data_IF_043367835902
#
_entry.id   IF_043367835902
#
_cell.length_a   1.000
_cell.length_b   1.000
_cell.length_c   1.000
_cell.angle_alpha   90.00
_cell.angle_beta   90.00
_cell.angle_gamma   90.00
#
_symmetry.space_group_name_H-M   'P 1'
#
loop_
_entity.id
_entity.type
_entity.pdbx_description
1 polymer ?
#
# COMPACT_ATOMS: atom_id res chain seq x y z
N UNK A 1 -39.86 -52.16 17.57
CA UNK A 1 -40.45 -50.31 18.25
C UNK A 1 -38.94 -49.42 18.88
N UNK A 2 -37.84 -49.32 17.89
CA UNK A 2 -36.93 -48.34 19.02
C UNK A 2 -36.93 -47.08 18.74
N UNK A 3 -37.00 -45.85 19.45
CA UNK A 3 -36.69 -44.61 19.07
C UNK A 3 -35.48 -44.12 18.67
N UNK A 4 -35.12 -43.51 17.50
CA UNK A 4 -34.34 -43.20 16.97
C UNK A 4 -33.78 -41.42 17.77
N UNK A 5 -33.09 -41.41 18.40
CA UNK A 5 -32.28 -39.92 19.15
C UNK A 5 -31.27 -38.98 17.70
N UNK A 6 -32.42 -38.78 17.64
CA UNK A 6 -31.59 -37.35 16.67
C UNK A 6 -30.39 -36.45 17.00
N UNK A 7 -29.52 -36.22 17.08
CA UNK A 7 -28.47 -35.38 17.94
C UNK A 7 -28.55 -34.29 16.72
N UNK A 8 -28.59 -32.85 17.45
CA UNK A 8 -28.02 -31.60 16.80
C UNK A 8 -26.96 -31.92 16.76
N UNK A 9 -25.91 -31.72 15.71
CA UNK A 9 -24.75 -31.16 15.46
C UNK A 9 -24.68 -30.09 15.48
N UNK A 10 -23.98 -29.70 16.51
CA UNK A 10 -23.46 -27.82 16.98
C UNK A 10 -22.30 -27.52 15.73
N UNK A 11 -22.42 -26.54 15.22
CA UNK A 11 -21.13 -26.05 14.58
C UNK A 11 -20.17 -25.42 14.82
N UNK A 12 -19.02 -25.71 14.15
CA UNK A 12 -17.67 -25.25 14.87
C UNK A 12 -17.69 -23.92 14.94
N UNK A 13 -17.31 -23.48 16.60
CA UNK A 13 -17.19 -22.28 17.01
C UNK A 13 -15.81 -21.71 15.85
N UNK A 14 -15.85 -20.88 15.38
CA UNK A 14 -14.45 -20.08 14.58
C UNK A 14 -14.11 -19.68 15.82
N UNK A 15 -12.55 -19.53 15.58
CA UNK A 15 -11.69 -19.17 16.74
C UNK A 15 -11.33 -17.48 15.61
N UNK A 16 -11.27 -16.46 17.06
CA UNK A 16 -10.81 -15.13 16.17
C UNK A 16 -9.96 -15.21 16.01
N UNK A 17 -9.57 -14.02 14.41
CA UNK A 17 -8.20 -13.86 14.11
C UNK A 17 -7.56 -13.27 15.22
N UNK A 18 -6.05 -13.95 14.63
CA UNK A 18 -5.23 -13.62 15.62
C UNK A 18 -4.80 -11.89 15.53
N UNK A 19 -5.01 -10.74 17.18
CA UNK A 19 -4.44 -9.66 17.00
C UNK A 19 -2.80 -9.56 16.68
N UNK A 20 -2.58 -8.84 15.65
CA UNK A 20 -1.31 -8.56 15.36
C UNK A 20 -0.44 -7.54 16.16
N UNK A 21 0.11 -8.28 17.18
CA UNK A 21 1.09 -7.76 18.42
C UNK A 21 2.12 -6.42 17.65
N UNK A 22 1.67 -5.01 17.92
CA UNK A 22 2.58 -3.97 17.81
C UNK A 22 3.50 -4.24 18.03
N UNK A 23 4.94 -4.30 17.32
CA UNK A 23 6.34 -4.26 17.47
C UNK A 23 6.60 -3.02 18.28
N UNK A 24 6.62 -2.29 18.96
CA UNK A 24 7.35 -1.46 19.84
C UNK A 24 8.95 -1.28 19.19
N UNK A 25 8.63 -0.23 18.00
CA UNK A 25 10.13 -0.30 17.94
C UNK A 25 11.19 0.43 19.12
N UNK A 26 12.15 -0.25 19.67
CA UNK A 26 12.56 0.06 20.73
C UNK A 26 14.18 0.64 20.20
N UNK A 27 15.05 1.36 20.47
CA UNK A 27 16.19 2.26 19.94
C UNK A 27 16.96 1.27 20.72
N UNK A 28 17.25 -0.07 19.74
CA UNK A 28 18.64 -0.79 20.34
C UNK A 28 19.36 -0.47 18.39
N UNK A 29 20.03 0.36 18.40
CA UNK A 29 21.83 0.60 17.56
C UNK A 29 22.26 -0.53 17.66
N UNK A 30 22.55 -1.09 16.28
CA UNK A 30 23.73 -1.50 15.88
C UNK A 30 24.61 -2.74 16.72
N UNK A 31 24.36 -4.13 16.97
CA UNK A 31 25.16 -4.55 17.46
C UNK A 31 25.46 -5.87 16.31
N UNK A 32 26.64 -5.57 16.30
CA UNK A 32 27.87 -7.32 15.31
C UNK A 32 26.52 -7.90 14.84
N UNK A 33 26.64 -7.88 13.56
CA UNK A 33 25.97 -8.85 12.38
C UNK A 33 25.27 -8.44 10.93
N UNK A 34 26.01 -7.91 9.53
CA UNK A 34 25.78 -7.95 8.46
C UNK A 34 24.29 -7.50 8.50
N UNK A 35 23.15 -6.48 9.15
CA UNK A 35 22.33 -6.05 8.49
C UNK A 35 22.24 -4.12 8.92
N UNK A 36 23.13 -3.76 7.78
CA UNK A 36 22.64 -2.43 8.39
C UNK A 36 21.16 -1.65 7.54
N UNK A 37 20.76 -1.56 8.50
CA UNK A 37 19.52 -0.80 8.66
C UNK A 37 19.21 0.18 7.59
N UNK A 38 19.41 0.49 6.31
CA UNK A 38 19.60 1.24 5.53
C UNK A 38 17.85 2.22 5.36
N UNK A 39 17.09 1.30 6.34
CA UNK A 39 15.71 1.84 6.24
C UNK A 39 14.89 2.33 7.55
N UNK A 40 15.70 2.77 8.44
CA UNK A 40 15.71 3.64 10.11
C UNK A 40 15.89 4.43 9.70
N UNK A 41 14.80 5.83 8.94
CA UNK A 41 14.96 6.46 8.74
C UNK A 41 14.06 6.87 9.71
N UNK A 42 14.99 7.35 11.40
CA UNK A 42 14.91 7.93 12.32
C UNK A 42 14.62 9.41 12.03
N UNK A 43 13.23 9.52 12.16
CA UNK A 43 12.83 11.03 11.68
C UNK A 43 11.65 10.89 12.56
N UNK A 44 11.63 11.91 13.69
CA UNK A 44 10.64 12.16 14.28
C UNK A 44 9.02 12.03 13.55
N UNK A 45 8.30 11.54 14.30
CA UNK A 45 6.52 11.16 13.40
C UNK A 45 6.17 12.39 13.06
N UNK A 46 6.18 13.76 13.78
CA UNK A 46 5.68 14.97 13.05
C UNK A 46 6.58 14.87 11.87
N UNK A 47 7.79 14.85 11.56
CA UNK A 47 8.51 15.42 10.16
C UNK A 47 8.24 13.56 8.80
N UNK A 48 7.34 12.95 9.57
CA UNK A 48 7.35 11.47 8.61
C UNK A 48 6.08 12.33 7.84
N UNK A 49 6.61 12.25 6.06
CA UNK A 49 5.67 12.51 5.04
C UNK A 49 4.74 11.45 5.25
N UNK A 50 3.25 11.19 4.76
CA UNK A 50 2.48 10.16 4.55
C UNK A 50 2.67 9.70 3.79
N UNK A 51 2.40 8.48 3.43
CA UNK A 51 2.26 7.53 1.69
C UNK A 51 0.96 7.13 1.57
N UNK A 52 0.64 7.80 0.27
CA UNK A 52 -0.26 7.16 -0.50
C UNK A 52 -0.30 5.98 -1.37
N UNK A 53 -0.74 5.09 -1.26
CA UNK A 53 -0.42 3.92 -2.20
C UNK A 53 -1.44 3.42 -3.42
N UNK A 54 -1.15 3.59 -4.50
CA UNK A 54 -1.84 3.30 -5.56
C UNK A 54 -1.82 1.53 -5.43
N UNK A 55 -3.26 1.38 -4.96
CA UNK A 55 -3.29 -0.03 -5.11
C UNK A 55 -3.79 -0.81 -6.40
N UNK A 56 -4.19 0.19 -7.14
CA UNK A 56 -4.53 -0.81 -8.73
C UNK A 56 -2.84 -0.68 -9.21
N UNK A 57 -1.68 -0.22 -9.12
CA UNK A 57 -0.49 -0.29 -9.76
C UNK A 57 -0.45 -1.43 -8.78
N UNK A 58 0.02 -1.26 -7.54
CA UNK A 58 0.72 -2.04 -6.43
C UNK A 58 0.12 -3.52 -6.35
N UNK A 59 -0.95 -3.89 -6.42
CA UNK A 59 -1.24 -5.42 -6.51
C UNK A 59 -1.59 -5.53 -7.88
N UNK A 60 -1.05 -5.41 -8.79
CA UNK A 60 -1.16 -5.61 -10.28
C UNK A 60 -0.07 -6.59 -10.69
N UNK A 61 -0.06 -8.16 -10.76
CA UNK A 61 0.74 -8.97 -10.82
C UNK A 61 1.00 -9.11 -12.34
N UNK A 62 2.04 -8.38 -13.40
CA UNK A 62 2.79 -8.71 -14.95
C UNK A 62 2.85 -10.12 -15.12
N UNK A 63 3.09 -10.68 -14.20
CA UNK A 63 3.66 -12.29 -14.29
C UNK A 63 2.36 -13.29 -14.80
N UNK A 64 1.35 -12.86 -13.79
CA UNK A 64 -0.25 -13.56 -13.89
C UNK A 64 -1.07 -13.14 -14.30
N UNK A 65 -1.04 -11.51 -14.47
CA UNK A 65 -1.98 -10.62 -15.25
C UNK A 65 -2.96 -10.29 -14.51
N UNK A 66 -3.23 -11.02 -13.06
CA UNK A 66 -3.92 -10.39 -12.11
C UNK A 66 -3.43 -9.69 -10.42
N UNK A 67 -4.84 -8.86 -10.03
CA UNK A 67 -4.31 -8.29 -9.04
C UNK A 67 -4.48 -9.20 -7.28
N UNK A 68 -3.60 -8.47 -6.91
CA UNK A 68 -3.39 -9.42 -5.23
C UNK A 68 -3.12 -8.44 -4.36
N UNK A 69 -4.25 -9.15 -3.50
CA UNK A 69 -4.36 -8.10 -1.79
C UNK A 69 -2.87 -8.55 -1.66
N UNK A 70 -2.37 -9.48 -1.27
CA UNK A 70 -0.95 -9.27 -0.64
C UNK A 70 -0.13 -8.58 -1.45
N UNK A 71 0.18 -7.85 -2.34
CA UNK A 71 1.04 -6.76 -2.83
C UNK A 71 0.92 -5.64 -2.05
N UNK A 72 -0.60 -5.39 -2.19
CA UNK A 72 -0.85 -4.38 -0.72
C UNK A 72 -0.40 -4.18 0.33
N UNK A 73 -0.66 -5.53 0.98
CA UNK A 73 -0.16 -5.61 2.23
C UNK A 73 1.20 -5.54 2.88
N UNK A 74 1.79 -6.34 1.34
CA UNK A 74 3.53 -5.94 1.67
C UNK A 74 3.70 -4.40 1.70
N UNK A 75 3.44 -3.62 0.65
CA UNK A 75 3.44 -2.32 0.71
C UNK A 75 3.21 -1.35 1.81
N UNK A 76 1.86 -2.04 2.35
CA UNK A 76 1.68 -1.57 3.47
C UNK A 76 2.53 -1.80 4.80
N UNK A 77 3.00 -2.94 4.99
CA UNK A 77 3.70 -3.03 5.63
C UNK A 77 4.96 -2.74 5.92
N UNK A 78 5.66 -2.42 4.77
CA UNK A 78 6.52 -1.84 4.28
C UNK A 78 7.05 -0.22 4.72
N UNK A 79 5.71 0.39 4.76
CA UNK A 79 5.33 2.18 5.07
C UNK A 79 5.59 2.23 6.52
N UNK A 80 4.85 1.06 7.34
CA UNK A 80 4.42 1.28 8.32
C UNK A 80 5.73 0.53 9.29
N UNK A 81 6.49 -0.02 9.08
CA UNK A 81 8.00 -0.23 9.36
C UNK A 81 8.87 0.71 9.56
N UNK A 82 8.37 1.08 8.26
CA UNK A 82 9.76 2.68 8.15
C UNK A 82 9.10 3.85 8.98
N UNK A 83 7.96 3.63 9.23
CA UNK A 83 7.28 4.60 10.74
C UNK A 83 6.24 5.10 9.94
N UNK A 84 5.68 5.81 8.54
CA UNK A 84 5.02 6.12 7.91
C UNK A 84 3.38 6.04 8.24
N UNK A 85 2.63 6.77 8.06
CA UNK A 85 1.17 6.43 7.76
C UNK A 85 0.82 6.54 6.22
N UNK A 86 -0.04 5.34 6.14
CA UNK A 86 -0.35 5.05 5.09
C UNK A 86 -2.16 5.29 5.01
N UNK A 87 -2.42 5.96 3.42
CA UNK A 87 -3.54 5.51 3.04
C UNK A 87 -3.27 4.62 1.93
N UNK A 88 -4.48 3.92 1.49
CA UNK A 88 -4.54 3.29 0.25
C UNK A 88 -5.46 3.53 -0.56
N UNK A 89 -5.62 4.09 -2.23
CA UNK A 89 -6.68 4.35 -2.87
C UNK A 89 -6.80 2.75 -3.81
N UNK A 90 -7.45 3.03 -4.49
CA UNK A 90 -8.39 1.78 -4.93
C UNK A 90 -9.44 1.64 -5.59
N UNK A 91 -9.76 1.93 -6.75
CA UNK A 91 -10.81 1.64 -7.60
C UNK A 91 -12.09 0.79 -7.17
N UNK A 92 -13.27 1.29 -6.87
CA UNK A 92 -14.32 0.78 -6.53
C UNK A 92 -14.51 -0.70 -7.46
N UNK A 93 -14.44 -0.59 -8.75
CA UNK A 93 -14.28 -1.39 -10.08
C UNK A 93 -12.88 -2.77 -10.52
N UNK A 94 -12.24 -2.92 -9.21
CA UNK A 94 -11.21 -3.08 -8.98
C UNK A 94 -11.31 -4.74 -8.90
N UNK A 95 -11.03 -5.55 -10.39
CA UNK A 95 -11.79 -6.66 -10.53
C UNK A 95 -10.95 -7.74 -9.34
N UNK A 96 -11.00 -7.75 -8.33
CA UNK A 96 -10.17 -8.63 -7.45
C UNK A 96 -11.36 -10.27 -7.51
N UNK A 97 -11.00 -11.62 -8.38
CA UNK A 97 -11.66 -12.44 -9.06
C UNK A 97 -11.40 -13.27 -7.61
N UNK A 98 -10.80 -13.47 -6.72
CA UNK A 98 -10.19 -14.58 -5.47
C UNK A 98 -10.67 -14.09 -4.12
N UNK A 99 -11.93 -14.69 -3.39
CA UNK A 99 -12.12 -14.84 -2.25
C UNK A 99 -11.45 -14.32 -1.12
N UNK A 100 -9.96 -14.86 -1.17
CA UNK A 100 -8.91 -14.54 -0.24
C UNK A 100 -8.49 -13.18 -0.67
N UNK A 101 -7.97 -13.09 -1.71
CA UNK A 101 -7.74 -11.82 -2.08
C UNK A 101 -8.69 -10.60 -1.79
N UNK A 102 -10.13 -10.71 -2.14
CA UNK A 102 -10.82 -9.81 -1.33
C UNK A 102 -11.36 -9.39 0.12
N UNK A 103 -11.06 -10.75 0.80
CA UNK A 103 -10.89 -10.59 2.53
C UNK A 103 -9.52 -9.54 2.67
N UNK A 104 -8.40 -9.78 1.84
CA UNK A 104 -7.26 -8.63 2.64
C UNK A 104 -8.00 -6.95 2.27
N UNK A 105 -8.55 -7.33 1.52
CA UNK A 105 -9.28 -5.59 1.08
C UNK A 105 -10.04 -4.96 1.82
N UNK A 106 -10.99 -6.11 2.24
CA UNK A 106 -12.40 -5.99 3.45
C UNK A 106 -11.31 -5.73 4.45
N UNK A 107 -10.33 -6.70 5.18
CA UNK A 107 -9.65 -5.96 5.92
C UNK A 107 -8.58 -4.65 6.92
N UNK A 108 -8.43 -4.54 5.46
CA UNK A 108 -7.67 -3.37 5.17
C UNK A 108 -8.49 -2.19 5.21
N UNK A 109 -9.98 -2.16 4.72
CA UNK A 109 -11.23 -1.43 4.67
C UNK A 109 -11.51 -1.61 6.44
N UNK A 110 -11.55 -2.44 6.58
CA UNK A 110 -11.48 -2.51 8.58
C UNK A 110 -10.98 -1.55 9.30
N UNK A 111 -9.83 -1.39 9.17
CA UNK A 111 -8.66 -0.81 9.47
C UNK A 111 -8.71 0.52 8.99
N UNK A 112 -9.83 1.07 8.27
CA UNK A 112 -9.49 2.71 7.91
C UNK A 112 -8.65 2.87 6.87
N UNK A 113 -7.96 2.20 6.12
CA UNK A 113 -6.91 2.23 5.82
C UNK A 113 -7.34 2.24 4.05
N UNK A 114 -7.99 1.85 3.54
CA UNK A 114 -8.44 1.76 2.54
C UNK A 114 -9.37 3.15 1.80
N UNK A 115 -9.36 3.09 1.00
CA UNK A 115 -10.32 4.69 0.30
C UNK A 115 -10.95 4.18 -1.04
N UNK A 116 -12.12 3.86 -1.28
CA UNK A 116 -12.54 3.06 -2.62
C UNK A 116 -12.95 4.77 -3.47
N UNK A 117 -12.63 4.24 -4.18
CA UNK A 117 -12.53 5.51 -5.70
C UNK A 117 -13.61 4.61 -6.76
N UNK A 118 -14.80 5.84 -6.91
CA UNK A 118 -15.70 5.71 -7.98
C UNK A 118 -15.01 6.54 -8.98
N UNK A 119 -14.06 5.54 -10.35
CA UNK A 119 -13.60 6.23 -11.10
C UNK A 119 -13.87 4.60 -12.34
N UNK A 120 -14.28 5.25 -13.45
CA UNK A 120 -14.85 4.19 -14.58
C UNK A 120 -13.21 3.96 -14.99
N UNK A 121 -13.48 2.21 -15.36
CA UNK A 121 -12.40 1.60 -16.10
C UNK A 121 -12.20 1.97 -17.46
N UNK A 122 -11.28 1.95 -17.73
CA UNK A 122 -11.00 2.79 -18.96
C UNK A 122 -10.85 2.30 -20.31
N UNK A 123 -10.02 0.71 -20.07
CA UNK A 123 -9.33 -0.02 -20.94
C UNK A 123 -9.40 -1.09 -20.24
N UNK A 124 -10.06 -2.04 -19.27
CA UNK A 124 -10.09 -3.36 -18.77
C UNK A 124 -8.10 -3.32 -18.07
N UNK A 125 -8.11 -2.55 -17.51
CA UNK A 125 -6.47 -2.49 -16.81
C UNK A 125 -7.05 -0.15 -16.46
N UNK A 126 -6.31 -0.51 -14.90
CA UNK A 126 -5.98 0.82 -15.18
C UNK A 126 -4.85 1.70 -15.14
N UNK A 127 -4.05 1.00 -15.94
CA UNK A 127 -2.88 1.53 -15.84
C UNK A 127 -2.79 3.00 -16.64
N UNK A 128 -3.87 3.08 -17.19
CA UNK A 128 -4.16 4.79 -17.92
C UNK A 128 -5.24 5.52 -17.67
N UNK A 129 -5.54 5.78 -16.79
CA UNK A 129 -6.89 6.42 -16.05
C UNK A 129 -6.49 7.94 -15.50
N UNK A 130 -7.21 8.75 -16.25
CA UNK A 130 -6.43 10.42 -16.18
C UNK A 130 -7.45 10.17 -14.64
N UNK A 131 -8.66 9.77 -14.51
CA UNK A 131 -9.71 10.04 -13.31
C UNK A 131 -8.80 9.86 -12.28
N UNK A 132 -8.25 8.14 -11.92
CA UNK A 132 -7.60 7.80 -10.70
C UNK A 132 -6.24 8.60 -10.42
N UNK A 133 -5.77 8.78 -11.59
CA UNK A 133 -4.39 9.75 -11.62
C UNK A 133 -4.44 11.50 -11.00
N UNK A 134 -5.91 11.63 -11.38
CA UNK A 134 -5.84 12.90 -10.58
C UNK A 134 -6.48 12.40 -9.07
N UNK A 135 -6.99 11.60 -8.81
CA UNK A 135 -7.56 11.21 -7.51
C UNK A 135 -6.17 11.04 -6.41
N UNK A 136 -5.38 10.38 -7.26
CA UNK A 136 -4.42 9.49 -6.52
C UNK A 136 -3.36 11.44 -5.81
N UNK A 137 -3.21 11.96 -6.74
CA UNK A 137 -2.56 13.07 -6.89
C UNK A 137 -2.82 14.39 -6.02
N UNK A 138 -4.65 14.42 -6.19
CA UNK A 138 -5.23 15.28 -5.49
C UNK A 138 -4.57 14.76 -4.22
N UNK A 139 -5.20 13.48 -3.61
CA UNK A 139 -5.45 13.03 -2.30
C UNK A 139 -4.14 13.20 -1.74
N UNK A 140 -3.02 13.21 -2.41
CA UNK A 140 -1.45 13.15 -2.28
C UNK A 140 -1.29 14.43 -1.71
N UNK A 141 -1.65 15.52 -2.31
CA UNK A 141 -1.32 17.05 -2.19
C UNK A 141 -2.39 17.12 -0.79
N UNK A 142 -2.96 16.74 -0.66
CA UNK A 142 -4.24 16.95 0.47
C UNK A 142 -3.79 16.83 1.83
N UNK A 143 -3.20 15.29 2.05
CA UNK A 143 -2.57 14.96 2.94
C UNK A 143 -0.63 15.54 2.92
N UNK A 144 -0.01 16.54 2.18
CA UNK A 144 1.12 16.73 1.51
C UNK A 144 2.00 15.20 1.54
N UNK A 145 1.30 14.13 1.03
CA UNK A 145 1.73 12.85 0.89
C UNK A 145 2.99 12.53 -0.02
N UNK A 146 3.71 11.60 0.24
CA UNK A 146 4.05 10.68 -1.20
C UNK A 146 3.18 9.56 -1.78
N UNK A 147 3.50 9.55 -2.83
CA UNK A 147 2.83 8.33 -3.55
C UNK A 147 3.43 7.24 -4.59
N UNK A 148 3.10 5.97 -3.50
CA UNK A 148 3.81 4.42 -4.26
C UNK A 148 3.11 4.08 -5.41
N UNK A 149 3.64 4.11 -6.55
CA UNK A 149 2.97 4.09 -7.88
C UNK A 149 4.13 3.87 -9.48
N UNK A 150 4.06 2.50 -10.03
CA UNK A 150 4.48 2.95 -11.02
C UNK A 150 4.03 3.38 -12.31
N UNK A 151 2.81 4.08 -11.91
CA UNK A 151 2.10 4.74 -13.33
C UNK A 151 2.87 5.89 -13.60
N UNK A 152 2.11 6.19 -15.17
CA UNK A 152 3.25 7.13 -15.94
C UNK A 152 2.79 8.46 -15.47
N UNK A 153 1.19 8.98 -14.90
CA UNK A 153 0.55 9.94 -14.96
C UNK A 153 0.47 10.92 -15.80
N UNK A 154 0.42 10.13 -17.18
CA UNK A 154 0.22 11.24 -18.39
C UNK A 154 -1.22 11.28 -18.99
N UNK A 155 -1.82 11.16 -18.25
CA UNK A 155 -3.43 11.67 -18.14
C UNK A 155 -3.53 12.79 -16.80
N UNK A 156 -2.84 12.94 -16.14
CA UNK A 156 -2.68 13.76 -14.90
C UNK A 156 -3.13 15.11 -15.31
N UNK A 157 -3.80 15.95 -14.79
CA UNK A 157 -3.68 17.61 -14.68
C UNK A 157 -2.80 17.69 -14.91
N UNK A 158 -2.02 18.80 -15.59
CA UNK A 158 -0.73 19.88 -15.80
C UNK A 158 -0.29 20.20 -14.49
N UNK A 159 -1.73 20.85 -13.55
CA UNK A 159 -1.20 21.46 -12.29
C UNK A 159 -0.81 20.50 -10.95
N UNK A 160 -0.85 19.02 -11.29
CA UNK A 160 -0.09 17.66 -10.47
C UNK A 160 1.05 17.54 -10.84
N UNK A 161 1.61 18.26 -11.77
CA UNK A 161 2.74 18.18 -12.12
C UNK A 161 4.30 18.54 -11.05
N UNK A 162 3.87 19.13 -9.99
CA UNK A 162 4.73 18.89 -8.84
C UNK A 162 4.85 17.68 -7.97
N UNK A 163 3.70 17.13 -7.53
CA UNK A 163 3.44 15.88 -7.08
C UNK A 163 4.30 15.03 -7.66
N UNK A 164 4.06 14.99 -9.29
CA UNK A 164 4.54 13.83 -10.05
C UNK A 164 6.21 14.04 -9.99
N UNK A 165 6.87 15.05 -10.50
CA UNK A 165 8.03 15.26 -10.62
C UNK A 165 8.86 14.97 -8.63
N UNK A 166 8.19 15.32 -7.97
CA UNK A 166 8.67 15.26 -6.26
C UNK A 166 8.27 14.06 -5.42
N UNK A 167 7.10 13.45 -5.53
CA UNK A 167 6.40 12.46 -4.57
C UNK A 167 6.24 11.39 -5.08
N UNK A 168 6.15 10.82 -6.42
CA UNK A 168 6.01 9.45 -7.04
C UNK A 168 7.37 8.54 -6.59
N UNK A 169 7.11 7.89 -6.03
CA UNK A 169 8.11 6.67 -5.76
C UNK A 169 7.46 5.46 -6.71
N UNK A 170 8.23 5.25 -7.45
CA UNK A 170 8.47 3.87 -8.26
C UNK A 170 8.88 2.54 -7.39
N UNK A 171 8.60 1.58 -7.46
CA UNK A 171 9.07 0.14 -6.52
C UNK A 171 9.25 -1.10 -7.78
N UNK A 172 9.72 -2.08 -7.05
CA UNK A 172 9.72 -3.70 -7.94
C UNK A 172 9.63 -4.51 -6.89
N UNK A 173 8.44 -5.68 -7.19
CA UNK A 173 8.30 -7.06 -6.50
C UNK A 173 9.41 -8.01 -6.67
N UNK A 174 9.59 -8.80 -5.74
CA UNK A 174 10.74 -9.60 -6.22
C UNK A 174 10.13 -10.92 -5.08
N UNK A 175 9.53 -11.68 -5.78
CA UNK A 175 8.88 -12.70 -5.01
C UNK A 175 7.29 -12.18 -4.37
N UNK A 176 7.35 -12.06 -2.85
CA UNK A 176 6.10 -11.59 -1.90
C UNK A 176 6.80 -9.80 -1.02
N UNK A 177 7.95 -9.65 -1.71
CA UNK A 177 8.29 -8.42 -0.93
C UNK A 177 8.58 -7.10 -1.69
N UNK A 178 8.12 -6.20 -1.58
CA UNK A 178 8.63 -4.60 -2.48
C UNK A 178 9.87 -4.52 -2.28
N UNK A 179 10.11 -4.06 -2.67
CA UNK A 179 11.82 -3.08 -2.97
C UNK A 179 11.49 -1.98 -3.11
N UNK A 180 11.37 -0.66 -2.74
CA UNK A 180 11.79 0.79 -2.79
C UNK A 180 13.05 1.20 -3.30
N UNK A 181 13.39 1.91 -4.21
CA UNK A 181 14.63 2.32 -4.57
C UNK A 181 15.11 3.44 -3.29
N UNK A 182 16.20 3.69 -2.88
CA UNK A 182 16.95 4.78 -2.07
C UNK A 182 16.63 6.28 -2.98
N UNK A 183 17.09 5.95 -4.46
CA UNK A 183 17.18 7.09 -5.55
C UNK A 183 15.89 6.87 -6.47
N UNK A 184 14.91 7.11 -6.02
CA UNK A 184 13.19 7.05 -7.41
C UNK A 184 13.74 7.54 -8.46
N UNK A 185 14.66 8.52 -7.94
CA UNK A 185 14.34 9.93 -9.26
C UNK A 185 15.68 9.73 -9.88
N UNK A 186 16.56 8.61 -9.57
CA UNK A 186 17.98 8.32 -10.02
C UNK A 186 19.28 9.27 -9.36
N UNK A 187 19.94 9.74 -9.30
CA UNK A 187 21.38 10.25 -8.95
C UNK A 187 21.05 11.74 -8.58
N UNK A 188 20.53 12.63 -9.65
CA UNK A 188 20.01 14.16 -9.47
C UNK A 188 19.12 14.43 -9.36
N UNK A 189 17.64 13.51 -8.97
CA UNK A 189 16.54 14.06 -8.10
C UNK A 189 16.99 13.63 -6.56
N UNK A 190 15.57 13.90 -5.88
CA UNK A 190 15.42 13.56 -4.68
C UNK A 190 15.57 12.30 -3.81
N UNK A 191 16.08 11.87 -2.81
CA UNK A 191 16.24 10.65 -2.28
C UNK A 191 14.95 10.54 -1.64
N UNK A 192 15.23 9.42 -1.33
CA UNK A 192 13.81 8.25 -0.45
C UNK A 192 13.52 9.44 0.56
N UNK A 193 14.42 9.52 1.03
CA UNK A 193 14.58 9.98 2.86
C UNK A 193 14.29 11.64 2.77
N UNK A 194 13.96 12.28 1.47
CA UNK A 194 14.15 13.81 1.16
C UNK A 194 12.49 13.65 0.64
N UNK A 195 11.92 13.00 -0.40
CA UNK A 195 10.58 12.67 -0.53
C UNK A 195 9.55 12.19 0.99
N UNK A 196 10.19 11.68 1.14
CA UNK A 196 9.42 10.86 2.83
C UNK A 196 9.35 11.58 3.90
N UNK A 197 10.58 12.81 4.00
CA UNK A 197 10.37 14.01 5.13
C UNK A 197 9.13 15.43 4.77
N UNK A 198 8.54 15.75 5.54
CA UNK A 198 7.81 17.04 5.18
C UNK A 198 8.25 17.98 5.48
N UNK A 199 8.53 19.00 4.50
CA UNK A 199 8.72 20.36 4.57
C UNK A 199 8.23 21.27 5.38
N UNK A 200 9.36 21.64 6.74
CA UNK A 200 9.46 22.28 7.44
C UNK A 200 8.91 24.09 6.61
#
# INVERSE_FOLDING_TARGET
MHPASDRISAAPVQEPAPKWKERKITDSMCDGGGRCNIWAINLPTEQRRPIVLDAASVSYNDITERYSGWRVLAAINWAQEIGHRVTVLAPNNMLVKEPEERGIFANIEAQGILEWLAVPETSNSYSENPDLENHLLARARELDAAIVSERSFSGASSEFHREILQRVIGFCFFRQEIFIPVDPYGRSGPKLREILTMSS
#
